data_IF_982083667816
#
_entry.id   IF_982083667816
#
_cell.length_a   1.000
_cell.length_b   1.000
_cell.length_c   1.000
_cell.angle_alpha   90.00
_cell.angle_beta   90.00
_cell.angle_gamma   90.00
#
_symmetry.space_group_name_H-M   'P 1'
#
loop_
_entity.id
_entity.type
_entity.pdbx_description
1 polymer ?
#
# COMPACT_ATOMS: atom_id res chain seq x y z
N UNK A 1 -4.30 9.22 -24.63
CA UNK A 1 -4.12 10.32 -24.11
C UNK A 1 -5.25 11.46 -23.32
N UNK A 2 -6.57 10.99 -23.63
CA UNK A 2 -7.86 11.96 -22.81
C UNK A 2 -8.03 11.63 -20.98
N UNK A 3 -7.75 10.40 -20.87
CA UNK A 3 -8.43 9.54 -19.73
C UNK A 3 -7.25 9.44 -18.69
N UNK A 4 -5.94 9.82 -19.10
CA UNK A 4 -5.13 9.90 -18.12
C UNK A 4 -4.93 11.57 -17.80
N UNK A 5 -5.18 12.54 -18.81
CA UNK A 5 -5.57 14.56 -18.41
C UNK A 5 -6.98 14.40 -17.65
N UNK A 6 -8.02 13.50 -17.71
CA UNK A 6 -8.97 13.87 -16.62
C UNK A 6 -8.71 13.41 -15.57
N UNK A 7 -8.70 12.21 -15.20
CA UNK A 7 -7.90 12.01 -14.38
C UNK A 7 -7.09 12.44 -13.10
N UNK A 8 -5.85 13.24 -14.10
CA UNK A 8 -5.56 14.55 -13.54
C UNK A 8 -6.15 15.63 -13.18
N UNK A 9 -7.02 15.67 -13.65
CA UNK A 9 -7.98 17.05 -13.35
C UNK A 9 -8.71 16.78 -12.26
N UNK A 10 -9.28 15.37 -12.33
CA UNK A 10 -10.07 15.04 -11.41
C UNK A 10 -9.51 14.98 -9.40
N UNK A 11 -8.21 14.52 -9.62
CA UNK A 11 -6.92 14.59 -8.92
C UNK A 11 -6.72 15.87 -8.52
N UNK A 12 -6.11 16.90 -9.10
CA UNK A 12 -5.97 18.03 -8.90
C UNK A 12 -7.77 19.14 -8.33
N UNK A 13 -8.30 19.02 -8.90
CA UNK A 13 -9.89 19.27 -8.48
C UNK A 13 -10.41 18.81 -7.18
N UNK A 14 -10.03 17.76 -6.53
CA UNK A 14 -10.11 17.02 -5.70
C UNK A 14 -8.99 17.42 -3.96
N UNK A 15 -7.52 17.85 -4.63
CA UNK A 15 -6.63 18.22 -3.86
C UNK A 15 -7.04 19.53 -3.61
N UNK A 16 -7.39 20.48 -4.37
CA UNK A 16 -8.23 21.77 -4.24
C UNK A 16 -9.31 21.67 -3.23
N UNK A 17 -10.38 21.06 -3.29
CA UNK A 17 -11.59 20.81 -2.60
C UNK A 17 -11.69 20.94 -1.61
N UNK A 18 -10.40 19.74 -0.82
CA UNK A 18 -10.03 19.38 0.25
C UNK A 18 -9.23 20.85 1.04
N UNK A 19 -8.58 21.77 0.66
CA UNK A 19 -8.13 22.58 1.15
C UNK A 19 -9.42 23.83 1.29
N UNK A 20 -10.04 23.98 0.35
CA UNK A 20 -11.18 24.72 0.95
C UNK A 20 -12.19 24.21 1.80
N UNK A 21 -12.62 23.31 1.69
CA UNK A 21 -13.35 22.21 2.85
C UNK A 21 -12.73 22.83 4.17
N UNK A 22 -11.67 22.60 4.24
CA UNK A 22 -10.72 22.64 5.53
C UNK A 22 -10.72 24.11 6.06
N UNK A 23 -10.58 25.24 5.14
CA UNK A 23 -11.26 26.48 5.50
C UNK A 23 -12.26 27.04 6.18
N UNK A 24 -13.49 26.46 5.49
CA UNK A 24 -14.62 26.99 5.97
C UNK A 24 -14.94 25.84 7.45
N UNK A 25 -15.00 24.88 7.49
CA UNK A 25 -14.70 24.13 8.86
C UNK A 25 -13.59 24.56 10.06
N UNK A 26 -12.49 25.46 9.91
CA UNK A 26 -11.86 25.78 10.60
C UNK A 26 -12.52 27.16 11.57
N UNK A 27 -13.37 28.13 10.83
CA UNK A 27 -14.32 29.30 11.30
C UNK A 27 -15.27 28.64 12.34
N UNK A 28 -15.95 27.79 12.52
CA UNK A 28 -17.25 26.72 12.68
C UNK A 28 -16.54 26.41 14.89
N UNK A 29 -15.28 25.94 13.92
CA UNK A 29 -14.55 25.35 15.52
C UNK A 29 -13.73 26.42 16.06
N UNK A 30 -13.54 27.38 15.84
CA UNK A 30 -12.55 28.40 16.63
C UNK A 30 -13.70 28.58 17.76
N UNK A 31 -14.92 29.43 16.90
CA UNK A 31 -15.69 29.63 17.64
C UNK A 31 -16.34 28.78 19.25
N UNK A 32 -16.24 27.96 18.87
CA UNK A 32 -16.85 26.38 19.69
C UNK A 32 -15.49 26.27 20.85
N UNK A 33 -14.25 26.87 20.37
CA UNK A 33 -13.40 26.24 21.15
C UNK A 33 -13.70 27.88 22.65
N UNK A 34 -13.67 28.81 22.19
CA UNK A 34 -13.52 30.26 22.73
C UNK A 34 -14.17 29.75 24.40
N UNK A 35 -15.46 28.65 24.32
CA UNK A 35 -16.67 29.08 25.32
C UNK A 35 -15.87 27.74 25.85
N UNK A 36 -14.83 27.12 25.92
CA UNK A 36 -14.50 25.80 27.01
C UNK A 36 -13.34 26.15 27.86
N UNK A 37 -12.94 27.07 27.50
CA UNK A 37 -11.49 27.76 27.95
C UNK A 37 -11.01 27.96 29.63
N UNK A 38 -12.52 28.16 30.33
CA UNK A 38 -12.74 28.87 31.56
C UNK A 38 -12.70 27.35 32.45
N UNK A 39 -12.00 26.83 32.93
CA UNK A 39 -12.23 26.21 33.62
C UNK A 39 -10.77 25.52 34.06
N UNK A 40 -9.68 26.25 34.95
CA UNK A 40 -8.60 25.53 35.53
C UNK A 40 -8.57 24.81 36.31
N UNK A 41 -8.53 23.65 37.27
CA UNK A 41 -7.68 23.44 38.40
C UNK A 41 -7.12 22.05 38.80
N UNK A 42 -5.73 21.79 39.05
CA UNK A 42 -5.26 20.76 39.51
C UNK A 42 -4.09 20.26 38.99
N UNK A 43 -2.66 20.44 39.49
CA UNK A 43 -1.19 19.76 39.65
C UNK A 43 -0.75 18.01 38.97
N UNK A 44 -1.56 17.86 37.85
CA UNK A 44 -0.78 17.24 36.73
C UNK A 44 -0.86 18.42 35.65
N UNK A 45 0.00 18.12 34.61
CA UNK A 45 0.55 18.55 33.66
C UNK A 45 -0.54 17.71 32.55
N UNK A 46 -1.72 17.29 32.70
CA UNK A 46 -3.03 16.94 32.11
C UNK A 46 -3.13 17.31 30.76
N UNK A 47 -2.63 16.77 29.76
CA UNK A 47 -2.06 17.08 28.25
C UNK A 47 -3.93 17.15 28.03
N UNK A 48 -3.80 18.31 27.25
CA UNK A 48 -5.35 18.80 27.04
C UNK A 48 -6.03 17.77 26.05
N UNK A 49 -7.38 17.62 26.28
CA UNK A 49 -7.69 15.55 26.18
C UNK A 49 -7.85 16.31 24.20
N UNK A 50 -8.07 17.68 23.54
CA UNK A 50 -7.94 17.82 22.58
C UNK A 50 -7.03 17.55 21.54
N UNK A 51 -5.80 18.24 21.96
CA UNK A 51 -4.53 18.06 21.57
C UNK A 51 -4.28 16.14 22.24
N UNK A 52 -4.47 14.97 22.64
CA UNK A 52 -4.35 14.01 22.42
C UNK A 52 -5.31 13.43 21.55
N UNK A 53 -6.38 13.22 21.20
CA UNK A 53 -7.08 13.49 20.40
C UNK A 53 -6.53 13.55 18.90
N UNK A 54 -5.90 14.90 18.46
CA UNK A 54 -5.57 15.21 17.29
C UNK A 54 -4.12 14.16 17.63
N UNK A 55 -3.32 14.00 18.39
CA UNK A 55 -2.21 13.60 17.86
C UNK A 55 -2.67 11.65 17.49
N UNK A 56 -3.83 11.38 18.31
CA UNK A 56 -4.39 9.92 17.90
C UNK A 56 -4.97 10.10 16.48
N UNK A 57 -5.72 11.19 16.26
CA UNK A 57 -6.11 11.00 15.18
C UNK A 57 -4.90 11.06 13.62
N UNK A 58 -3.53 12.00 14.27
CA UNK A 58 -2.81 12.01 13.07
C UNK A 58 -1.72 10.67 12.91
N UNK A 59 -2.21 10.26 13.87
CA UNK A 59 -1.65 8.62 13.81
C UNK A 59 -1.91 7.52 13.35
N UNK A 60 -3.55 7.69 13.00
CA UNK A 60 -3.98 6.90 12.41
C UNK A 60 -4.23 7.18 10.83
N UNK A 61 -4.57 8.68 10.78
CA UNK A 61 -4.16 8.82 9.40
C UNK A 61 -2.71 8.28 8.82
N UNK A 62 -1.81 8.59 9.32
CA UNK A 62 -0.57 8.19 9.04
C UNK A 62 -0.53 7.06 8.60
N UNK A 63 -1.26 6.25 9.75
CA UNK A 63 -1.06 4.58 9.38
C UNK A 63 -1.73 4.34 8.47
N UNK A 64 -3.13 4.33 7.91
CA UNK A 64 -3.96 4.08 6.63
C UNK A 64 -3.54 4.77 5.40
N UNK A 65 -2.66 6.01 5.42
CA UNK A 65 -1.60 5.84 4.71
C UNK A 65 -0.67 4.91 4.83
N UNK A 66 0.16 5.54 5.57
CA UNK A 66 1.76 4.59 5.03
C UNK A 66 1.95 3.38 5.09
N UNK A 67 1.17 3.01 6.38
CA UNK A 67 1.02 1.91 6.83
C UNK A 67 -0.12 0.78 6.03
N UNK A 68 -0.77 0.90 5.48
CA UNK A 68 -1.63 0.77 5.02
C UNK A 68 -1.64 0.62 3.57
N UNK A 69 -2.44 1.63 3.12
CA UNK A 69 -2.71 2.14 1.32
C UNK A 69 -2.14 1.97 0.70
N UNK A 70 -1.01 2.74 0.88
CA UNK A 70 0.86 2.46 0.05
C UNK A 70 0.96 1.33 -0.01
N UNK A 71 1.63 0.53 1.06
CA UNK A 71 1.66 -1.18 0.57
C UNK A 71 0.34 -1.50 -0.05
N UNK A 72 -0.58 -1.63 0.13
CA UNK A 72 -1.55 -2.38 -0.69
C UNK A 72 -1.63 -2.25 -2.35
N UNK A 73 -1.83 -0.76 -2.58
CA UNK A 73 -1.13 0.10 -4.06
C UNK A 73 -0.15 -0.89 -4.57
N UNK A 74 0.99 -0.66 -4.06
CA UNK A 74 2.37 -1.40 -4.48
C UNK A 74 2.33 -3.18 -4.75
N UNK A 75 1.66 -3.73 -3.64
CA UNK A 75 1.57 -5.09 -4.00
C UNK A 75 0.32 -5.52 -4.86
N UNK A 76 -0.92 -4.48 -5.40
CA UNK A 76 -1.73 -4.94 -6.05
C UNK A 76 -0.77 -4.55 -7.77
N UNK A 77 -0.10 -3.65 -8.10
CA UNK A 77 0.80 -3.21 -9.55
C UNK A 77 1.34 -4.26 -9.34
N UNK A 78 2.92 -4.89 -8.74
CA UNK A 78 3.30 -5.95 -8.43
C UNK A 78 2.95 -7.24 -9.36
N UNK A 79 1.72 -7.54 -8.19
CA UNK A 79 1.00 -8.82 -8.29
C UNK A 79 0.44 -8.68 -9.80
N UNK A 80 -0.27 -7.80 -10.73
CA UNK A 80 -0.83 -7.23 -12.05
C UNK A 80 0.36 -7.39 -12.92
N UNK A 81 1.66 -7.01 -12.35
CA UNK A 81 2.44 -6.95 -14.16
C UNK A 81 3.03 -8.46 -14.09
N UNK A 82 1.88 -9.42 -13.90
CA UNK A 82 2.43 -10.92 -14.66
C UNK A 82 1.02 -10.78 -15.14
N UNK A 83 -0.13 -9.81 -14.98
CA UNK A 83 -1.60 -10.67 -16.23
C UNK A 83 -1.39 -10.35 -17.41
N UNK A 84 -1.22 -10.77 -18.63
CA UNK A 84 -1.33 -10.93 -19.50
C UNK A 84 -1.95 -10.14 -20.71
N UNK A 85 -3.14 -10.32 -19.83
CA UNK A 85 -4.84 -9.56 -20.56
C UNK A 85 -4.33 -7.90 -20.25
N UNK A 86 -3.84 -7.37 -21.21
CA UNK A 86 -3.99 -5.96 -21.48
C UNK A 86 -4.73 -5.02 -20.68
N UNK A 87 -6.55 -5.23 -20.88
CA UNK A 87 -7.73 -4.84 -19.64
C UNK A 87 -7.41 -5.10 -18.36
N UNK A 88 -6.98 -6.05 -18.25
CA UNK A 88 -6.78 -6.28 -16.56
C UNK A 88 -5.69 -5.62 -15.84
N UNK A 89 -4.07 -5.71 -16.55
CA UNK A 89 -3.57 -4.72 -16.97
C UNK A 89 -3.60 -3.54 -16.29
N UNK A 90 -4.28 -2.84 -16.92
CA UNK A 90 -4.47 -1.33 -17.57
C UNK A 90 -5.63 -1.28 -15.94
N UNK A 91 -6.46 -2.28 -15.38
CA UNK A 91 -7.50 -1.75 -14.40
C UNK A 91 -6.73 -2.01 -12.79
N UNK A 92 -5.53 -3.29 -13.15
CA UNK A 92 -4.34 -2.88 -11.91
C UNK A 92 -3.85 -1.50 -12.00
N UNK A 93 -3.44 -0.96 -12.89
CA UNK A 93 -2.56 -0.03 -13.02
C UNK A 93 -3.40 1.24 -12.03
N UNK A 94 -4.73 1.32 -12.64
CA UNK A 94 -5.71 2.04 -12.01
C UNK A 94 -6.29 2.11 -10.46
N UNK A 95 -6.25 1.07 -10.13
CA UNK A 95 -6.42 0.52 -8.74
C UNK A 95 -5.23 0.79 -7.97
N UNK A 96 -3.63 0.85 -8.52
CA UNK A 96 -2.93 1.28 -7.71
C UNK A 96 -2.57 2.71 -7.82
N UNK A 97 -2.60 3.42 -8.65
CA UNK A 97 -2.88 4.97 -8.95
C UNK A 97 -3.85 5.49 -7.79
N UNK A 98 -5.08 4.97 -7.97
CA UNK A 98 -6.25 5.56 -6.96
C UNK A 98 -6.17 5.28 -5.09
N UNK A 99 -5.51 4.13 -5.17
CA UNK A 99 -4.75 4.06 -3.66
C UNK A 99 -3.60 4.48 -3.60
N UNK A 100 -2.76 4.92 -3.97
CA UNK A 100 -1.53 6.05 -4.21
C UNK A 100 -2.07 7.12 -3.71
N UNK A 101 -2.85 7.97 -4.56
CA UNK A 101 -3.67 9.15 -4.39
C UNK A 101 -4.37 8.93 -3.09
N UNK A 102 -4.88 8.27 -2.80
CA UNK A 102 -5.89 8.52 -1.69
C UNK A 102 -4.65 8.38 0.09
N UNK A 103 -3.82 7.53 -0.80
CA UNK A 103 -2.90 7.70 0.71
C UNK A 103 -2.40 9.50 0.60
N UNK A 104 -1.86 9.82 -0.77
CA UNK A 104 -1.34 10.94 -0.64
C UNK A 104 -2.06 12.03 0.33
N UNK A 105 -3.31 12.50 0.20
CA UNK A 105 -4.38 12.90 -0.05
C UNK A 105 -4.58 12.50 1.71
N UNK A 106 -4.71 11.35 2.16
CA UNK A 106 -4.35 11.07 4.00
C UNK A 106 -3.50 11.55 4.21
N UNK A 107 -2.07 11.57 4.09
CA UNK A 107 -0.93 11.78 4.40
C UNK A 107 -0.57 13.27 4.75
N UNK A 108 -1.25 14.07 3.50
CA UNK A 108 -1.52 15.63 3.31
C UNK A 108 -2.73 15.89 4.42
N UNK A 109 -3.92 15.60 4.81
CA UNK A 109 -4.16 15.89 5.73
C UNK A 109 -4.06 15.82 7.24
N UNK A 110 -3.31 14.80 7.50
CA UNK A 110 -2.74 14.27 9.06
C UNK A 110 -1.21 15.29 8.97
N UNK A 111 -0.33 15.46 8.11
CA UNK A 111 0.77 16.94 7.61
C UNK A 111 0.14 18.02 8.02
N UNK A 112 -1.12 18.84 7.61
CA UNK A 112 -1.92 19.61 7.73
C UNK A 112 -2.63 20.19 9.01
N UNK A 113 -2.76 18.88 9.33
CA UNK A 113 -3.18 18.76 11.13
C UNK A 113 -1.73 18.82 11.70
N UNK A 114 -0.84 18.47 11.45
CA UNK A 114 0.21 18.48 12.42
C UNK A 114 0.65 19.91 12.44
N UNK A 115 0.69 20.56 11.05
CA UNK A 115 1.27 21.93 11.19
C UNK A 115 0.90 23.28 11.96
N UNK A 116 -1.36 22.66 11.94
CA UNK A 116 -1.71 23.50 12.58
C UNK A 116 -2.05 23.76 13.91
N UNK A 117 -1.72 22.40 14.50
CA UNK A 117 -2.07 22.04 15.95
C UNK A 117 -1.49 21.70 16.84
N UNK A 118 -0.10 21.19 16.14
CA UNK A 118 1.47 21.01 17.27
C UNK A 118 2.46 21.66 17.20
N UNK A 119 2.83 21.71 18.01
CA UNK A 119 4.36 22.31 17.82
C UNK A 119 5.52 22.35 17.06
N UNK A 120 5.47 23.02 15.99
CA UNK A 120 6.51 22.46 14.98
C UNK A 120 8.01 22.54 15.13
N UNK A 121 8.69 22.37 16.49
CA UNK A 121 10.33 23.00 17.16
C UNK A 121 11.38 22.31 15.96
N UNK A 122 10.79 21.34 15.54
CA UNK A 122 11.82 20.01 14.78
C UNK A 122 12.75 19.54 15.97
N UNK A 123 12.74 19.57 16.78
CA UNK A 123 13.44 18.91 17.91
C UNK A 123 13.80 17.84 18.32
N UNK A 124 12.37 16.98 17.45
CA UNK A 124 12.53 15.54 17.74
C UNK A 124 12.75 14.64 16.81
N UNK A 125 12.99 13.61 16.20
CA UNK A 125 13.65 12.81 15.37
C UNK A 125 12.40 12.79 14.34
N UNK A 126 11.39 12.23 15.26
CA UNK A 126 9.90 12.28 14.15
C UNK A 126 9.33 13.07 13.11
N UNK A 127 9.55 14.33 13.88
CA UNK A 127 9.09 15.49 13.20
C UNK A 127 9.77 15.71 11.72
N UNK A 128 10.97 16.28 12.31
CA UNK A 128 12.53 15.57 10.87
C UNK A 128 11.96 14.90 10.16
N UNK A 129 11.72 13.52 10.31
CA UNK A 129 11.42 12.23 9.53
C UNK A 129 10.10 12.54 8.69
N UNK A 130 9.53 12.93 9.75
CA UNK A 130 8.04 13.24 8.99
C UNK A 130 7.97 14.45 7.61
N UNK A 131 8.39 15.58 7.95
CA UNK A 131 9.37 16.50 6.92
C UNK A 131 9.78 16.04 5.57
N UNK A 132 10.70 15.22 5.71
CA UNK A 132 11.99 14.53 4.66
C UNK A 132 10.71 13.45 4.27
N UNK A 133 9.88 12.78 4.70
CA UNK A 133 9.03 11.72 3.67
C UNK A 133 7.49 12.23 3.20
N UNK A 134 7.37 13.77 4.11
CA UNK A 134 6.15 14.23 2.78
C UNK A 134 6.98 14.61 1.85
N UNK A 135 8.29 15.33 1.67
CA UNK A 135 8.61 15.79 0.49
C UNK A 135 9.37 14.51 -0.56
N UNK A 136 9.54 13.53 -0.14
CA UNK A 136 9.85 12.35 -0.76
C UNK A 136 8.14 11.70 -1.17
N UNK A 137 7.62 11.81 -0.97
CA UNK A 137 5.89 11.20 -1.05
C UNK A 137 5.35 12.37 -2.24
N UNK A 138 6.02 13.83 -1.86
CA UNK A 138 5.48 14.20 -3.46
C UNK A 138 6.49 14.08 -4.34
N UNK A 139 7.61 14.26 -4.00
CA UNK A 139 8.53 13.50 -5.33
C UNK A 139 7.81 12.67 -6.10
N UNK A 140 7.51 11.66 -5.26
CA UNK A 140 6.94 10.26 -5.91
C UNK A 140 5.89 10.14 -6.91
N UNK A 141 5.18 11.52 -6.44
CA UNK A 141 3.73 11.59 -7.04
C UNK A 141 3.98 12.45 -8.20
N UNK A 142 5.26 13.20 -8.13
CA UNK A 142 5.47 14.48 -9.66
C UNK A 142 6.12 13.05 -10.59
N UNK A 143 7.15 12.15 -10.08
CA UNK A 143 7.59 11.18 -10.74
C UNK A 143 6.52 10.34 -11.45
N UNK A 144 5.34 9.99 -10.40
CA UNK A 144 4.08 9.55 -11.22
C UNK A 144 3.35 9.87 -12.46
N UNK A 145 3.46 11.24 -12.07
CA UNK A 145 2.71 12.33 -12.89
C UNK A 145 3.66 12.33 -14.38
N UNK A 146 4.90 12.23 -14.60
CA UNK A 146 5.59 12.75 -15.41
C UNK A 146 5.94 11.18 -16.37
N UNK A 147 5.68 10.07 -16.19
CA UNK A 147 5.24 8.92 -16.60
C UNK A 147 5.67 8.95 -17.99
N UNK A 148 7.03 8.55 -18.70
CA UNK A 148 6.78 9.09 -19.86
C UNK A 148 6.56 7.84 -21.00
N UNK A 149 5.78 7.99 -21.97
CA UNK A 149 5.16 7.17 -23.27
C UNK A 149 6.02 5.23 -23.41
N UNK A 150 5.20 4.85 -23.57
CA UNK A 150 5.98 3.34 -23.69
C UNK A 150 6.78 3.17 -24.99
N UNK A 151 8.39 2.24 -25.01
CA UNK A 151 8.95 2.02 -25.78
C UNK A 151 9.79 3.36 -25.56
N UNK A 152 9.54 4.28 -25.04
CA UNK A 152 10.66 5.87 -24.94
C UNK A 152 11.90 4.52 -24.26
N UNK A 153 13.21 5.33 -24.58
CA UNK A 153 14.48 5.32 -23.58
C UNK A 153 14.62 5.14 -21.95
N UNK A 154 13.73 7.20 -22.05
CA UNK A 154 13.65 7.62 -20.85
C UNK A 154 12.78 6.58 -19.96
N UNK A 155 11.88 5.78 -20.62
CA UNK A 155 10.71 4.62 -19.71
C UNK A 155 11.97 4.49 -18.67
N UNK A 156 12.91 3.92 -19.00
CA UNK A 156 13.76 2.65 -18.07
C UNK A 156 14.27 3.63 -16.94
N UNK A 157 14.47 4.94 -16.97
CA UNK A 157 15.14 5.33 -16.28
C UNK A 157 13.71 6.08 -15.22
N UNK A 158 12.91 6.50 -16.38
CA UNK A 158 12.12 6.93 -15.21
C UNK A 158 11.39 5.45 -13.92
N UNK A 159 11.48 4.72 -14.71
CA UNK A 159 10.99 3.10 -14.10
C UNK A 159 11.91 2.93 -12.30
N UNK A 160 13.40 3.39 -13.15
CA UNK A 160 14.61 3.16 -12.20
C UNK A 160 13.69 3.87 -10.71
N UNK A 161 13.85 5.04 -11.40
CA UNK A 161 13.89 6.17 -10.39
C UNK A 161 12.58 6.22 -9.50
N UNK A 162 11.22 5.72 -10.53
CA UNK A 162 9.88 6.21 -9.79
C UNK A 162 10.38 4.39 -8.44
N UNK A 163 10.47 3.14 -8.98
CA UNK A 163 10.55 2.65 -8.31
C UNK A 163 11.93 2.66 -6.66
N UNK A 164 12.98 3.04 -6.96
CA UNK A 164 13.69 3.65 -5.94
C UNK A 164 13.16 4.50 -5.21
N UNK A 165 12.45 5.51 -5.36
CA UNK A 165 12.03 7.29 -4.51
C UNK A 165 10.35 5.88 -3.87
N UNK A 166 9.87 5.15 -4.95
CA UNK A 166 8.64 5.08 -4.42
C UNK A 166 8.99 3.71 -2.89
N UNK A 167 10.38 3.28 -2.76
CA UNK A 167 11.16 2.24 -1.87
C UNK A 167 11.19 3.09 -0.60
N UNK A 168 11.85 4.15 -1.38
CA UNK A 168 12.32 5.23 0.00
C UNK A 168 11.24 5.58 0.73
N UNK A 169 9.92 5.87 0.41
CA UNK A 169 8.64 6.33 1.36
C UNK A 169 8.29 5.17 1.59
N UNK A 170 8.01 3.96 1.14
CA UNK A 170 7.54 2.56 2.10
C UNK A 170 8.25 2.51 3.10
N UNK A 171 10.15 2.77 2.92
CA UNK A 171 10.56 2.28 4.14
C UNK A 171 11.06 3.59 5.15
N UNK A 172 10.32 4.67 4.61
CA UNK A 172 10.54 6.10 6.09
C UNK A 172 9.02 6.13 6.44
N UNK A 173 7.90 5.47 5.61
CA UNK A 173 6.91 5.67 6.32
C UNK A 173 6.14 4.52 7.41
N UNK A 174 7.09 3.75 7.33
CA UNK A 174 7.66 2.37 8.05
C UNK A 174 8.25 3.01 9.28
N UNK A 175 9.50 3.47 9.04
CA UNK A 175 9.87 4.75 10.15
C UNK A 175 9.39 5.55 10.85
N UNK A 176 8.50 6.36 10.15
CA UNK A 176 7.50 7.09 10.43
C UNK A 176 6.41 6.45 11.76
N UNK A 177 6.12 5.53 11.11
CA UNK A 177 5.36 5.13 12.31
C UNK A 177 5.84 4.65 13.93
N UNK A 178 6.45 3.99 13.53
CA UNK A 178 7.66 3.58 14.56
C UNK A 178 8.04 4.43 15.89
N UNK A 179 8.67 5.64 14.67
CA UNK A 179 9.03 6.67 15.46
C UNK A 179 8.07 7.77 16.25
N UNK A 180 6.73 7.65 15.46
CA UNK A 180 5.68 8.35 15.94
C UNK A 180 5.01 7.60 17.26
N UNK A 181 4.89 6.31 16.92
CA UNK A 181 4.58 5.71 18.18
C UNK A 181 4.87 6.03 19.55
N UNK A 182 6.34 5.75 19.03
CA UNK A 182 7.59 6.20 20.25
C UNK A 182 7.13 7.58 21.13
N UNK A 183 7.13 8.77 19.71
CA UNK A 183 6.96 9.85 20.63
C UNK A 183 4.71 10.22 21.04
N UNK A 184 4.53 9.60 20.46
CA UNK A 184 3.02 9.24 21.18
C UNK A 184 3.11 8.98 22.47
N UNK A 185 3.85 7.63 22.87
CA UNK A 185 4.18 7.37 24.13
C UNK A 185 4.89 8.48 25.18
N UNK A 186 5.55 8.87 24.67
CA UNK A 186 6.71 10.06 25.85
C UNK A 186 5.65 11.23 25.61
N UNK A 187 5.25 11.42 24.38
CA UNK A 187 4.44 13.02 24.72
C UNK A 187 2.71 12.00 26.08
N UNK A 188 1.76 11.13 25.51
CA UNK A 188 1.12 11.53 26.78
C UNK A 188 0.89 9.62 27.66
N UNK A 189 2.10 9.68 27.75
CA UNK A 189 2.58 8.59 28.65
C UNK A 189 1.72 7.07 28.60
N UNK A 190 1.03 7.00 27.21
CA UNK A 190 0.09 5.92 27.17
C UNK A 190 0.89 4.97 27.00
N UNK A 191 0.50 3.87 26.93
CA UNK A 191 1.01 2.77 26.18
C UNK A 191 0.99 2.29 25.14
N UNK A 192 1.98 2.12 24.24
CA UNK A 192 2.10 1.71 22.58
C UNK A 192 2.52 0.05 22.51
N UNK A 193 2.82 -0.54 23.32
CA UNK A 193 2.93 -2.31 23.33
C UNK A 193 2.28 -2.82 22.13
N UNK A 194 0.76 -2.52 21.98
CA UNK A 194 -0.08 -3.36 21.63
C UNK A 194 0.19 -2.76 20.29
N UNK A 195 0.23 -1.53 19.79
CA UNK A 195 -0.09 -1.03 18.66
C UNK A 195 1.39 -1.42 18.16
N UNK A 196 2.47 -1.47 18.86
CA UNK A 196 3.59 -1.76 17.90
C UNK A 196 3.70 -3.26 17.36
N UNK A 197 3.18 -4.10 18.15
CA UNK A 197 2.86 -5.73 17.52
C UNK A 197 2.31 -5.59 16.61
N UNK A 198 0.85 -5.22 16.49
CA UNK A 198 0.00 -4.94 15.76
C UNK A 198 0.74 -5.01 14.42
N UNK A 199 1.05 -3.57 14.53
CA UNK A 199 1.96 -2.42 12.87
C UNK A 199 3.18 -3.83 12.52
N UNK A 200 4.27 -4.78 13.67
CA UNK A 200 4.90 -5.37 13.48
C UNK A 200 4.20 -6.91 12.68
N UNK A 201 3.60 -6.79 13.11
CA UNK A 201 2.77 -8.40 12.69
C UNK A 201 2.28 -7.82 10.86
N UNK A 202 1.25 -6.54 10.85
CA UNK A 202 0.96 -6.48 9.78
C UNK A 202 1.87 -5.90 8.51
N UNK A 203 3.25 -5.33 9.30
CA UNK A 203 4.68 -5.28 7.95
C UNK A 203 4.82 -6.50 7.68
N UNK A 204 5.28 -7.52 8.89
CA UNK A 204 5.93 -8.93 8.44
C UNK A 204 4.65 -9.38 7.37
N UNK A 205 3.72 -9.77 7.44
CA UNK A 205 1.99 -10.27 6.89
C UNK A 205 3.01 -9.29 5.00
N UNK A 206 3.19 -7.91 5.17
CA UNK A 206 2.80 -7.58 4.11
C UNK A 206 4.25 -7.93 3.51
N UNK A 207 5.41 -7.67 3.91
CA UNK A 207 6.88 -8.46 3.42
C UNK A 207 6.76 -9.66 3.02
N UNK A 208 6.37 -10.86 3.98
CA UNK A 208 5.49 -12.24 3.20
C UNK A 208 4.89 -12.07 2.26
N UNK A 209 3.47 -11.23 1.77
CA UNK A 209 2.93 -11.44 0.81
C UNK A 209 3.70 -10.81 -0.53
N UNK A 210 4.31 -10.12 -0.05
CA UNK A 210 5.39 -9.27 -1.35
C UNK A 210 6.70 -10.41 -1.74
N UNK A 211 7.14 -11.26 -1.13
CA UNK A 211 8.12 -11.96 -1.16
C UNK A 211 7.64 -13.03 -1.69
N UNK A 212 6.22 -13.77 -1.31
CA UNK A 212 5.47 -14.54 -1.39
C UNK A 212 5.22 -14.74 -3.39
N UNK A 213 4.77 -13.48 -3.27
CA UNK A 213 4.00 -13.34 -4.91
C UNK A 213 5.03 -13.84 -5.72
N UNK A 214 6.64 -13.42 -5.95
CA UNK A 214 7.60 -13.87 -6.66
C UNK A 214 7.73 -15.32 -6.55
N UNK A 215 7.80 -16.35 -5.82
CA UNK A 215 7.60 -17.48 -5.45
C UNK A 215 6.50 -18.36 -5.72
N UNK A 216 5.14 -17.83 -5.89
CA UNK A 216 4.26 -18.24 -6.55
C UNK A 216 4.43 -18.63 -7.75
N UNK A 217 4.67 -18.10 -8.72
CA UNK A 217 4.80 -18.52 -10.43
C UNK A 217 6.04 -19.59 -10.33
N UNK A 218 6.90 -19.25 -9.74
CA UNK A 218 7.76 -20.79 -9.37
C UNK A 218 7.40 -21.98 -9.17
N UNK A 219 6.38 -22.11 -8.19
CA UNK A 219 5.64 -22.86 -7.31
C UNK A 219 4.54 -23.88 -8.60
N UNK A 220 4.07 -22.54 -9.40
CA UNK A 220 2.72 -23.08 -10.32
C UNK A 220 3.50 -23.75 -11.52
N UNK A 221 4.43 -23.10 -12.09
CA UNK A 221 5.09 -24.02 -12.93
C UNK A 221 5.61 -25.02 -13.01
N UNK A 222 6.30 -25.13 -11.48
CA UNK A 222 6.55 -26.75 -11.10
C UNK A 222 5.47 -27.78 -11.33
N UNK A 223 4.03 -27.48 -10.62
CA UNK A 223 3.28 -27.77 -10.41
C UNK A 223 2.62 -28.69 -12.00
N UNK A 224 2.89 -27.17 -13.62
CA UNK A 224 2.88 -27.86 -14.72
C UNK A 224 3.62 -29.06 -15.26
N UNK A 225 4.64 -28.87 -15.04
CA UNK A 225 5.71 -29.48 -16.05
C UNK A 225 5.67 -30.90 -14.92
N UNK A 226 5.60 -31.16 -14.04
CA UNK A 226 5.00 -32.74 -12.94
C UNK A 226 4.04 -33.28 -13.63
N UNK A 227 2.86 -31.96 -14.26
CA UNK A 227 1.61 -33.12 -14.28
C UNK A 227 1.61 -33.32 -16.17
N UNK A 228 2.51 -32.58 -16.98
CA UNK A 228 2.75 -32.91 -18.42
C UNK A 228 3.87 -33.94 -18.65
N UNK A 229 5.18 -34.09 -17.40
CA UNK A 229 5.89 -35.24 -17.45
C UNK A 229 4.66 -36.76 -16.85
N UNK A 230 3.88 -36.79 -16.05
CA UNK A 230 2.78 -37.62 -16.08
C UNK A 230 1.89 -38.13 -16.71
N UNK A 231 1.79 -37.22 -17.52
CA UNK A 231 0.80 -37.43 -18.80
C UNK A 231 1.61 -38.29 -19.90
N UNK A 232 2.54 -37.60 -20.23
CA UNK A 232 3.15 -38.25 -21.01
C UNK A 232 4.23 -39.73 -21.07
N UNK A 233 3.99 -39.87 -19.43
CA UNK A 233 4.43 -41.40 -19.03
C UNK A 233 3.26 -41.99 -19.52
N UNK A 234 2.03 -41.77 -19.38
CA UNK A 234 0.78 -42.23 -19.43
C UNK A 234 0.34 -42.42 -20.61
N UNK A 235 0.93 -41.67 -21.25
CA UNK A 235 0.55 -41.57 -23.05
C UNK A 235 1.29 -43.13 -23.62
N UNK A 236 2.23 -43.67 -22.80
CA UNK A 236 3.32 -44.98 -23.34
C UNK A 236 3.33 -45.97 -22.72
N UNK A 237 1.87 -45.67 -22.25
CA UNK A 237 1.67 -47.68 -21.79
C UNK A 237 0.98 -48.15 -22.89
N UNK A 238 1.53 -49.48 -23.51
CA UNK A 238 1.34 -49.98 -24.61
C UNK A 238 -0.43 -50.66 -23.52
N UNK A 239 -1.12 -50.77 -24.86
CA UNK A 239 -2.53 -51.42 -24.94
C UNK A 239 -2.27 -53.15 -24.53
N UNK A 240 -2.79 -53.00 -22.86
CA UNK A 240 -2.98 -54.95 -22.50
C UNK A 240 -3.91 -55.29 -23.51
N UNK A 241 -3.51 -56.74 -24.25
CA UNK A 241 -4.50 -57.28 -25.05
C UNK A 241 -5.38 -58.35 -23.75
N UNK A 242 -6.61 -57.99 -24.07
CA UNK A 242 -7.34 -59.00 -23.55
C UNK A 242 -7.47 -60.06 -24.19
N UNK A 243 -6.88 -61.44 -24.18
CA UNK A 243 -6.99 -62.35 -25.34
C UNK A 243 -8.35 -63.09 -24.87
N UNK A 244 -9.17 -63.20 -26.13
CA UNK A 244 -10.17 -63.70 -26.10
C UNK A 244 -10.11 -65.04 -26.86
N UNK A 245 -10.41 -66.47 -25.65
CA UNK A 245 -10.76 -67.62 -25.78
C UNK A 245 -12.16 -68.00 -26.26
N UNK A 246 -12.28 -68.19 -27.56
CA UNK A 246 -13.69 -69.10 -28.12
C UNK A 246 -13.49 -69.22 -29.14
N UNK A 247 -12.56 -70.52 -29.62
CA UNK A 247 -13.13 -71.07 -30.92
C UNK A 247 -12.76 -72.74 -31.68
N UNK A 248 -14.06 -73.14 -31.14
CA UNK A 248 -14.46 -74.70 -31.39
C UNK A 248 -13.92 -74.78 -32.50
N UNK A 249 -12.81 -76.03 -32.86
CA UNK A 249 -13.18 -76.68 -33.72
C UNK A 249 -13.42 -78.18 -33.73
N UNK A 250 -13.90 -79.25 -34.20
CA UNK A 250 -14.62 -80.10 -34.87
C UNK A 250 -13.55 -80.89 -35.63
N UNK A 251 -14.13 -82.19 -35.48
CA UNK A 251 -12.80 -82.99 -35.95
C UNK A 251 -12.92 -83.98 -37.42
N UNK A 252 -12.26 -84.84 -37.78
CA UNK A 252 -11.71 -85.89 -38.83
C UNK A 252 -11.72 -85.20 -40.20
N UNK A 253 -10.70 -86.06 -41.08
CA UNK A 253 -9.98 -87.29 -41.50
C UNK A 253 -8.83 -86.89 -42.05
N UNK A 254 -7.73 -88.33 -42.41
CA UNK A 254 -7.43 -89.38 -42.71
C UNK A 254 -6.24 -89.58 -42.43
#
# INVERSE_FOLDING_TARGET
>A
MGIEKKLFEASLVLILFTTLVSSSQEQNNKELIATHVLSTKGNRIEMNPRLVLEITVHGFLLWASMGFLMPFGILAIRHGNREQNPKRLRIIFYLHAILEMLAIVIATAGAIMSIKNFNNLFNNNHQRLGVALYAVIWLQLVLGIFRPQRGSKRRRVWFLAHWIVGTSVSLLGVLAVYTGLGAYREKTSKNTKIWNIFFTIQITLIVFLYLFQEKWVYIQNQGVLLGNEVVNLRSQEPPYHQGQKDKVLKPESC
#
